data_IF_012027910688
#
_entry.id   IF_012027910688
#
_cell.length_a   1.000
_cell.length_b   1.000
_cell.length_c   1.000
_cell.angle_alpha   90.00
_cell.angle_beta   90.00
_cell.angle_gamma   90.00
#
_symmetry.space_group_name_H-M   'P 1'
#
loop_
_entity.id
_entity.type
_entity.pdbx_description
1 polymer ?
#
# COMPACT_ATOMS: atom_id res chain seq x y z
N UNK A 1 29.09 -22.45 6.69
CA UNK A 1 28.20 -21.92 7.88
C UNK A 1 28.13 -20.62 7.52
N UNK A 2 28.77 -19.97 6.78
CA UNK A 2 28.26 -18.09 6.34
C UNK A 2 26.95 -18.05 5.32
N UNK A 3 26.70 -18.73 4.62
CA UNK A 3 25.36 -19.12 3.98
C UNK A 3 24.02 -19.06 4.59
N UNK A 4 24.15 -19.84 6.03
CA UNK A 4 23.25 -19.98 6.29
C UNK A 4 22.79 -18.91 7.66
N UNK A 5 23.32 -18.51 8.49
CA UNK A 5 23.59 -17.41 8.86
C UNK A 5 22.61 -16.10 8.36
N UNK A 6 23.52 -15.93 7.25
CA UNK A 6 22.65 -14.68 6.20
C UNK A 6 21.21 -15.32 6.39
N UNK A 7 20.83 -16.28 5.80
CA UNK A 7 19.33 -16.73 5.29
C UNK A 7 18.28 -16.74 6.56
N UNK A 8 19.25 -16.72 7.92
CA UNK A 8 18.02 -16.91 9.46
C UNK A 8 18.07 -15.42 9.17
N UNK A 9 19.47 -14.60 9.09
CA UNK A 9 19.40 -12.62 9.58
C UNK A 9 18.07 -11.99 8.80
N UNK A 10 18.07 -12.60 7.34
CA UNK A 10 16.82 -12.19 6.57
C UNK A 10 15.79 -12.50 6.56
N UNK A 11 15.47 -13.47 7.30
CA UNK A 11 13.57 -14.61 7.63
C UNK A 11 13.86 -13.93 9.43
N UNK A 12 14.89 -13.49 10.10
CA UNK A 12 14.16 -12.55 11.27
C UNK A 12 13.74 -11.52 10.70
N UNK A 13 14.56 -10.84 9.84
CA UNK A 13 14.47 -9.25 9.46
C UNK A 13 13.07 -9.23 9.50
N UNK A 14 12.27 -10.16 7.91
CA UNK A 14 11.23 -9.87 7.31
C UNK A 14 9.86 -10.29 8.46
N UNK A 15 10.04 -11.04 9.05
CA UNK A 15 9.14 -11.26 10.38
C UNK A 15 9.14 -10.12 11.38
N UNK A 16 10.22 -9.58 11.90
CA UNK A 16 10.44 -8.36 12.30
C UNK A 16 9.21 -7.08 11.52
N UNK A 17 9.93 -6.93 10.35
CA UNK A 17 8.75 -5.98 9.68
C UNK A 17 7.40 -6.27 9.38
N UNK A 18 7.12 -7.63 9.13
CA UNK A 18 5.96 -7.60 9.22
C UNK A 18 4.91 -8.03 10.59
N UNK A 19 5.60 -8.50 11.96
CA UNK A 19 5.13 -8.12 13.13
C UNK A 19 4.94 -6.52 13.30
N UNK A 20 5.71 -5.40 13.36
CA UNK A 20 5.64 -4.46 13.37
C UNK A 20 4.62 -3.69 12.32
N UNK A 21 4.88 -4.01 11.17
CA UNK A 21 3.45 -3.35 10.23
C UNK A 21 1.97 -4.02 11.03
N UNK A 22 1.85 -5.68 11.08
CA UNK A 22 0.31 -5.81 11.57
C UNK A 22 0.23 -5.55 13.50
N UNK A 23 0.95 -4.91 13.83
CA UNK A 23 1.44 -4.07 15.11
C UNK A 23 0.27 -2.99 14.78
N UNK A 24 1.36 -1.95 13.91
CA UNK A 24 0.85 -0.86 13.34
C UNK A 24 -0.73 -0.59 12.82
N UNK A 25 -0.84 -1.73 12.26
CA UNK A 25 -2.58 -1.87 11.32
C UNK A 25 -3.75 -2.34 12.70
N UNK A 26 -3.27 -3.28 13.30
CA UNK A 26 -4.06 -3.84 14.26
C UNK A 26 -4.41 -2.36 15.48
N UNK A 27 -3.10 -1.46 16.05
CA UNK A 27 -3.67 -0.57 16.79
C UNK A 27 -4.47 0.45 15.97
N UNK A 28 -4.08 0.78 14.82
CA UNK A 28 -5.03 1.97 14.28
C UNK A 28 -6.39 1.41 13.87
N UNK A 29 -6.66 0.23 13.81
CA UNK A 29 -7.81 -0.37 13.35
C UNK A 29 -8.71 -0.33 14.32
N UNK A 30 -7.92 -0.97 15.92
CA UNK A 30 -8.74 -0.73 17.24
C UNK A 30 -9.21 0.34 17.63
N UNK A 31 -8.10 1.54 17.50
CA UNK A 31 -8.63 3.13 17.73
C UNK A 31 -9.40 3.82 16.78
N UNK A 32 -9.77 3.35 15.41
CA UNK A 32 -11.02 3.72 14.70
C UNK A 32 -12.17 3.21 15.06
N UNK A 33 -11.94 1.40 15.39
CA UNK A 33 -13.50 1.09 15.92
C UNK A 33 -14.04 1.23 17.39
N UNK A 34 -12.75 2.02 18.01
CA UNK A 34 -13.66 1.86 19.70
C UNK A 34 -13.44 3.79 19.44
N UNK A 35 -12.76 4.86 19.14
CA UNK A 35 -13.12 6.25 19.02
C UNK A 35 -13.86 7.00 17.47
N UNK A 36 -13.72 5.99 16.40
CA UNK A 36 -13.58 6.54 14.90
C UNK A 36 -13.21 7.07 14.72
N UNK A 37 -12.00 7.80 15.50
CA UNK A 37 -10.72 8.63 14.90
C UNK A 37 -9.94 9.15 15.44
N UNK A 38 -8.66 9.39 14.78
CA UNK A 38 -7.13 9.61 15.74
C UNK A 38 -7.78 11.35 15.43
N UNK A 39 -6.83 11.85 16.66
CA UNK A 39 -6.64 13.43 17.26
C UNK A 39 -6.19 14.31 15.56
N UNK A 40 -5.77 13.78 14.96
CA UNK A 40 -4.46 14.21 14.05
C UNK A 40 -5.77 14.05 12.54
N UNK A 41 -6.41 13.08 12.56
CA UNK A 41 -7.72 13.15 11.45
C UNK A 41 -8.00 14.22 11.14
N UNK A 42 -9.00 14.58 12.18
CA UNK A 42 -9.85 15.98 11.97
C UNK A 42 -8.50 17.21 11.92
N UNK A 43 -7.62 17.18 12.25
CA UNK A 43 -6.90 18.42 12.04
C UNK A 43 -6.01 18.13 10.57
N UNK A 44 -6.22 17.03 10.23
CA UNK A 44 -5.26 17.35 8.89
C UNK A 44 -6.15 17.24 7.60
N UNK A 45 -7.53 16.96 7.78
CA UNK A 45 -8.46 17.01 6.93
C UNK A 45 -9.06 18.68 7.01
N UNK A 46 -8.84 18.96 8.11
CA UNK A 46 -9.39 20.53 8.47
C UNK A 46 -8.45 21.44 7.63
N UNK A 47 -7.01 21.34 7.58
CA UNK A 47 -5.40 22.18 7.17
C UNK A 47 -5.91 21.80 5.86
N UNK A 48 -5.58 20.51 5.22
CA UNK A 48 -5.45 20.18 3.84
C UNK A 48 -6.39 20.88 3.21
N UNK A 49 -7.52 21.63 3.09
CA UNK A 49 -8.33 22.73 2.56
C UNK A 49 -7.36 24.14 2.09
N UNK A 50 -6.74 24.59 3.45
CA UNK A 50 -5.96 25.64 2.51
C UNK A 50 -4.69 25.27 2.30
N UNK A 51 -3.93 24.30 1.03
CA UNK A 51 -4.03 23.44 0.35
C UNK A 51 -4.34 23.62 -1.25
N UNK A 52 -5.65 23.75 -1.22
CA UNK A 52 -6.52 23.86 -2.29
C UNK A 52 -6.50 24.63 -3.67
N UNK A 53 -5.56 24.09 -4.96
CA UNK A 53 -5.44 24.65 -5.80
C UNK A 53 -5.64 24.31 -7.22
N UNK A 54 -6.35 24.74 -8.10
CA UNK A 54 -6.87 23.80 -9.41
C UNK A 54 -6.07 23.62 -9.93
N UNK A 55 -4.85 23.86 -9.97
CA UNK A 55 -3.49 23.00 -10.70
C UNK A 55 -2.77 21.84 -10.15
N UNK A 56 -2.84 21.73 -8.55
CA UNK A 56 -1.93 21.20 -7.82
C UNK A 56 -3.54 20.03 -7.45
N UNK A 57 -4.28 20.28 -7.52
CA UNK A 57 -5.75 19.22 -7.54
C UNK A 57 -5.73 18.75 -8.74
N UNK A 58 -5.78 19.33 -10.16
CA UNK A 58 -5.62 18.38 -11.31
C UNK A 58 -4.42 17.46 -11.31
N UNK A 59 -3.00 17.93 -10.63
CA UNK A 59 -2.41 16.91 -10.57
C UNK A 59 -2.21 15.62 -9.48
N UNK A 60 -2.37 16.44 -8.97
CA UNK A 60 -2.87 15.18 -7.48
C UNK A 60 -4.01 14.32 -8.02
N UNK A 61 -5.19 14.77 -9.05
CA UNK A 61 -5.87 13.46 -9.19
C UNK A 61 -5.69 12.65 -10.27
N UNK A 62 -5.01 13.07 -10.87
CA UNK A 62 -4.18 12.35 -12.30
C UNK A 62 -3.02 11.05 -11.25
N UNK A 63 -2.18 11.41 -10.39
CA UNK A 63 -1.59 10.54 -9.32
C UNK A 63 -2.52 9.66 -8.89
N UNK A 64 -3.47 9.98 -8.36
CA UNK A 64 -4.53 9.16 -7.62
C UNK A 64 -5.44 8.46 -8.72
N UNK A 65 -5.90 8.79 -9.80
CA UNK A 65 -6.41 8.40 -11.03
C UNK A 65 -6.08 6.80 -11.16
N UNK A 66 -4.56 6.99 -11.76
CA UNK A 66 -3.16 6.12 -12.31
C UNK A 66 -3.44 5.03 -11.39
N UNK A 67 -3.94 5.41 -9.96
CA UNK A 67 -4.04 3.65 -8.77
C UNK A 67 -5.17 3.62 -8.70
N UNK A 68 -6.15 4.31 -9.44
CA UNK A 68 -7.28 3.87 -9.39
C UNK A 68 -7.81 2.10 -9.58
N UNK A 69 -8.41 1.42 -8.75
CA UNK A 69 -8.41 -0.16 -8.75
C UNK A 69 -8.09 -0.44 -10.15
N UNK A 70 -8.97 -0.44 -11.49
CA UNK A 70 -9.38 -1.28 -12.56
C UNK A 70 -7.69 -0.49 -13.33
N UNK A 71 -7.21 0.83 -13.21
CA UNK A 71 -5.82 1.08 -13.85
C UNK A 71 -4.94 0.22 -13.52
N UNK A 72 -4.93 0.45 -11.70
CA UNK A 72 -3.56 -0.64 -10.98
C UNK A 72 -4.10 -2.29 -11.47
N UNK A 73 -5.51 -2.47 -11.60
CA UNK A 73 -5.08 -4.54 -12.09
C UNK A 73 -4.80 -3.65 -13.69
N UNK A 74 -5.07 -3.13 -14.50
CA UNK A 74 -4.85 -3.18 -15.82
C UNK A 74 -3.30 -3.05 -16.01
N UNK A 75 -2.43 -2.36 -14.93
CA UNK A 75 -1.04 -2.47 -15.55
C UNK A 75 -0.29 -3.45 -14.49
N UNK A 76 -0.87 -3.77 -13.63
CA UNK A 76 -0.23 -5.10 -12.72
C UNK A 76 -0.60 -6.60 -13.62
N UNK A 77 -1.32 -6.51 -14.72
CA UNK A 77 -1.66 -7.68 -15.67
C UNK A 77 -0.90 -7.60 -16.85
N UNK A 78 -0.72 -6.28 -17.41
CA UNK A 78 0.43 -6.13 -18.04
C UNK A 78 1.89 -6.58 -17.67
N UNK A 79 1.87 -5.59 -16.20
CA UNK A 79 3.56 -6.43 -15.73
C UNK A 79 3.23 -7.83 -14.98
N UNK A 80 2.43 -8.69 -15.33
CA UNK A 80 2.67 -10.19 -14.76
C UNK A 80 2.95 -10.56 -16.28
N UNK A 81 2.40 -10.42 -17.39
CA UNK A 81 2.13 -11.00 -18.99
C UNK A 81 3.99 -10.90 -19.03
N UNK A 82 4.49 -9.58 -18.99
CA UNK A 82 6.05 -9.60 -19.00
C UNK A 82 6.78 -9.88 -18.08
N UNK A 83 6.68 -10.53 -16.71
CA UNK A 83 7.21 -11.67 -16.02
C UNK A 83 7.02 -12.86 -16.64
N UNK A 84 5.94 -13.36 -17.46
CA UNK A 84 5.90 -14.48 -17.43
C UNK A 84 6.56 -14.64 -18.77
N UNK A 85 6.39 -13.68 -19.66
CA UNK A 85 7.37 -13.53 -21.03
C UNK A 85 9.03 -13.50 -20.50
N UNK A 86 9.14 -12.85 -19.70
CA UNK A 86 10.84 -13.18 -19.05
C UNK A 86 11.48 -14.82 -17.96
N UNK A 87 10.00 -15.45 -18.37
CA UNK A 87 10.07 -16.68 -17.43
C UNK A 87 10.47 -15.91 -15.97
N UNK A 88 10.24 -15.41 -15.58
CA UNK A 88 10.47 -14.78 -14.03
C UNK A 88 9.11 -15.27 -13.17
N UNK A 89 8.78 -16.54 -13.50
CA UNK A 89 7.53 -17.17 -12.33
C UNK A 89 7.64 -17.28 -11.03
N UNK A 90 8.27 -17.08 -10.83
CA UNK A 90 8.79 -16.89 -9.00
C UNK A 90 8.53 -15.31 -9.00
N UNK A 91 9.18 -14.60 -9.40
CA UNK A 91 8.42 -13.00 -9.20
C UNK A 91 7.08 -12.82 -9.33
N UNK A 92 6.62 -13.79 -10.72
CA UNK A 92 5.02 -13.73 -11.22
C UNK A 92 4.14 -13.73 -10.03
N UNK A 93 4.48 -14.68 -9.63
CA UNK A 93 3.92 -15.17 -8.46
C UNK A 93 3.95 -14.73 -6.56
N UNK A 94 5.05 -13.99 -6.49
CA UNK A 94 5.22 -13.08 -5.74
C UNK A 94 4.28 -12.02 -5.88
N UNK A 95 4.81 -10.91 -6.92
CA UNK A 95 3.83 -9.91 -6.83
C UNK A 95 2.26 -10.45 -7.04
N UNK A 96 1.82 -11.13 -7.82
CA UNK A 96 0.28 -11.52 -8.13
C UNK A 96 -0.19 -11.95 -6.87
N UNK A 97 0.33 -12.68 -5.45
CA UNK A 97 0.10 -13.15 -4.74
C UNK A 97 -0.37 -11.55 -3.42
N UNK A 98 0.94 -10.88 -3.45
CA UNK A 98 1.00 -10.23 -2.68
C UNK A 98 -0.26 -9.04 -3.24
N UNK A 99 -0.48 -8.89 -4.35
CA UNK A 99 -1.43 -8.05 -5.01
C UNK A 99 -2.99 -8.74 -4.71
N UNK A 100 -3.24 -10.01 -4.60
CA UNK A 100 -4.06 -10.55 -4.06
C UNK A 100 -4.31 -10.56 -2.74
N UNK A 101 -3.58 -11.02 -2.06
CA UNK A 101 -3.94 -10.88 -0.41
C UNK A 101 -3.94 -9.33 -0.20
N UNK A 102 -3.56 -8.26 -0.95
CA UNK A 102 -3.69 -6.97 -0.59
C UNK A 102 -5.72 -6.71 -0.88
N UNK A 103 -5.87 -6.68 -1.72
CA UNK A 103 -7.16 -6.56 -2.28
C UNK A 103 -8.02 -7.48 -1.62
N UNK A 104 -7.96 -8.96 -1.40
CA UNK A 104 -9.15 -9.70 -0.37
C UNK A 104 -9.16 -8.84 1.05
N UNK A 105 -7.93 -8.62 1.65
CA UNK A 105 -7.75 -7.99 3.18
C UNK A 105 -8.55 -6.75 3.07
N UNK A 106 -7.93 -5.54 1.89
CA UNK A 106 -8.46 -4.10 2.31
C UNK A 106 -10.59 -4.55 2.29
N UNK A 107 -10.37 -4.93 0.90
CA UNK A 107 -12.06 -5.33 0.51
C UNK A 107 -12.88 -5.94 1.63
N UNK A 108 -12.57 -7.34 2.23
CA UNK A 108 -13.38 -7.79 4.10
C UNK A 108 -13.35 -6.32 4.35
N UNK A 109 -12.28 -6.25 5.00
CA UNK A 109 -11.77 -5.13 6.10
C UNK A 109 -12.65 -3.75 6.39
N UNK A 110 -12.84 -3.12 5.00
CA UNK A 110 -13.59 -1.86 4.99
C UNK A 110 -15.34 -2.36 5.25
N UNK A 111 -15.55 -3.71 4.83
CA UNK A 111 -17.03 -3.67 5.01
C UNK A 111 -17.40 -4.29 6.53
N UNK A 112 -15.77 -4.96 7.02
CA UNK A 112 -16.24 -4.92 8.70
C UNK A 112 -16.15 -4.20 9.82
N UNK A 113 -15.26 -3.29 9.23
CA UNK A 113 -14.55 -1.87 9.95
C UNK A 113 -15.82 -0.44 9.73
N UNK A 114 -16.16 -0.72 8.10
CA UNK A 114 -17.56 0.38 8.01
C UNK A 114 -17.32 2.01 8.46
N UNK A 115 -16.11 2.59 8.70
CA UNK A 115 -15.89 3.63 8.49
C UNK A 115 -16.60 4.91 7.53
N UNK A 116 -17.12 5.75 8.12
CA UNK A 116 -17.49 7.11 7.22
C UNK A 116 -16.02 7.69 7.07
N UNK A 117 -16.61 8.20 5.73
CA UNK A 117 -15.54 9.05 5.00
C UNK A 117 -15.22 10.51 5.34
N UNK A 118 -14.41 11.27 5.35
CA UNK A 118 -14.51 12.83 5.61
C UNK A 118 -15.73 13.73 4.65
N UNK A 119 -16.10 14.56 5.42
CA UNK A 119 -17.36 14.87 4.82
C UNK A 119 -17.32 15.90 3.05
N UNK A 120 -16.07 16.27 3.25
CA UNK A 120 -15.73 17.11 2.33
C UNK A 120 -14.69 17.14 1.40
N UNK A 121 -15.41 15.90 0.81
CA UNK A 121 -14.66 15.16 -0.85
C UNK A 121 -14.64 16.30 -2.19
N UNK A 122 -13.37 15.98 -2.53
CA UNK A 122 -13.18 16.87 -3.64
C UNK A 122 -13.34 16.04 -5.04
N UNK A 123 -13.35 14.48 -5.01
CA UNK A 123 -13.97 13.70 -6.02
C UNK A 123 -15.16 12.64 -5.50
N UNK A 124 -15.50 12.09 -6.33
CA UNK A 124 -16.50 10.80 -5.72
C UNK A 124 -15.84 9.60 -5.82
N UNK A 125 -16.01 8.84 -4.50
CA UNK A 125 -15.77 8.11 -3.22
C UNK A 125 -17.10 7.63 -2.59
N UNK A 126 -17.02 6.09 -3.08
CA UNK A 126 -18.05 5.38 -2.71
C UNK A 126 -17.67 4.28 -1.26
N UNK A 127 -18.49 3.56 -0.66
CA UNK A 127 -18.28 2.89 0.07
C UNK A 127 -17.31 3.53 1.28
N UNK A 128 -17.07 2.42 2.18
CA UNK A 128 -15.93 2.89 4.02
C UNK A 128 -14.94 3.27 3.06
N UNK A 129 -14.40 4.11 4.64
CA UNK A 129 -13.43 5.02 4.21
C UNK A 129 -12.13 3.78 5.10
N UNK A 130 -11.94 3.68 5.73
CA UNK A 130 -11.02 2.38 6.23
C UNK A 130 -10.97 0.68 5.77
N UNK A 131 -9.74 0.48 5.52
CA UNK A 131 -8.31 1.08 5.45
C UNK A 131 -8.26 1.83 4.09
N UNK A 132 -7.50 2.33 3.72
CA UNK A 132 -7.74 3.19 2.01
C UNK A 132 -7.27 1.65 1.17
N UNK A 133 -7.62 1.69 0.22
CA UNK A 133 -7.19 0.37 -1.05
C UNK A 133 -6.19 1.14 -1.68
N UNK A 134 -6.32 2.44 -2.27
CA UNK A 134 -5.47 2.75 -3.10
C UNK A 134 -3.93 2.86 -2.05
N UNK A 135 -3.67 2.88 -0.84
CA UNK A 135 -2.46 3.32 -0.45
C UNK A 135 -1.91 1.50 -0.08
N UNK A 136 -3.30 0.99 0.12
CA UNK A 136 -2.63 -0.72 0.36
C UNK A 136 -2.27 -0.97 -0.86
N UNK A 137 -2.85 -0.74 -2.03
CA UNK A 137 -2.48 -1.80 -3.59
C UNK A 137 -1.15 -0.85 -3.85
N UNK A 138 -1.08 0.35 -3.55
CA UNK A 138 0.30 1.16 -4.06
C UNK A 138 1.46 0.67 -3.56
N UNK A 139 1.68 0.52 -2.02
CA UNK A 139 2.60 -0.33 -1.40
C UNK A 139 3.00 -1.36 -1.46
N UNK A 140 1.57 -2.65 -1.62
CA UNK A 140 1.52 -3.95 -2.23
C UNK A 140 2.80 -3.84 -3.68
N UNK A 141 1.93 -3.06 -4.01
CA UNK A 141 3.02 -2.89 -5.80
C UNK A 141 4.17 -2.48 -6.02
N UNK A 142 4.37 -1.42 -4.94
CA UNK A 142 5.73 -0.94 -5.10
C UNK A 142 6.62 -1.84 -4.17
N UNK A 143 6.28 -2.34 -2.97
CA UNK A 143 6.91 -3.57 -2.79
C UNK A 143 7.63 -4.79 -3.60
N UNK A 144 6.17 -4.86 -4.39
CA UNK A 144 6.36 -6.14 -5.45
C UNK A 144 7.06 -5.99 -6.45
N UNK A 145 7.27 -5.19 -7.21
CA UNK A 145 8.29 -4.63 -7.86
C UNK A 145 9.73 -4.30 -7.44
N UNK A 146 9.82 -3.99 -6.09
CA UNK A 146 11.10 -3.81 -5.49
C UNK A 146 11.49 -5.14 -5.37
N UNK A 147 10.71 -6.47 -5.13
CA UNK A 147 11.17 -8.33 -4.42
C UNK A 147 11.78 -8.34 -6.12
N UNK A 148 10.97 -8.05 -7.25
CA UNK A 148 11.40 -8.20 -8.38
C UNK A 148 12.60 -8.01 -8.98
N UNK A 149 12.99 -6.86 -8.22
CA UNK A 149 14.10 -6.07 -8.95
C UNK A 149 15.63 -6.31 -8.30
N UNK A 150 15.07 -6.27 -7.22
CA UNK A 150 16.28 -6.19 -5.81
C UNK A 150 17.53 -6.86 -5.99
N UNK A 151 16.81 -8.07 -6.88
CA UNK A 151 18.55 -8.73 -7.04
C UNK A 151 18.97 -8.52 -8.42
N UNK A 152 18.12 -8.31 -9.09
CA UNK A 152 18.95 -7.55 -10.50
C UNK A 152 19.45 -6.25 -11.20
N UNK A 153 19.19 -5.50 -10.00
CA UNK A 153 20.10 -4.53 -9.67
C UNK A 153 21.39 -4.08 -8.62
N UNK A 154 22.17 -3.48 -8.92
CA UNK A 154 22.98 -2.60 -7.54
C UNK A 154 22.38 -1.35 -7.02
N UNK A 155 21.83 -0.79 -7.47
CA UNK A 155 20.70 0.44 -7.09
C UNK A 155 19.59 -0.03 -6.39
N UNK A 156 19.75 -1.15 -5.44
CA UNK A 156 18.91 -1.49 -4.61
C UNK A 156 18.07 -0.59 -3.76
N UNK A 157 18.84 0.43 -3.17
CA UNK A 157 17.99 1.34 -1.98
C UNK A 157 17.81 2.46 -3.03
N UNK A 158 17.88 3.13 -4.31
CA UNK A 158 17.72 3.88 -5.19
C UNK A 158 16.02 3.24 -5.39
N UNK A 159 15.49 2.32 -5.93
CA UNK A 159 14.94 1.41 -6.27
C UNK A 159 13.64 1.39 -5.21
N UNK A 160 14.23 0.82 -4.19
CA UNK A 160 13.09 0.78 -2.80
C UNK A 160 12.47 2.50 -2.59
N UNK A 161 13.47 3.49 -2.74
CA UNK A 161 13.10 4.61 -2.60
C UNK A 161 12.40 5.30 -3.37
N UNK A 162 12.37 5.12 -4.59
CA UNK A 162 11.55 5.61 -6.15
C UNK A 162 10.38 4.89 -5.63
N UNK A 163 10.20 3.48 -5.39
CA UNK A 163 9.25 2.90 -5.47
C UNK A 163 8.46 3.10 -4.37
N UNK A 164 8.89 3.34 -2.63
CA UNK A 164 8.25 3.89 -1.65
C UNK A 164 7.70 5.09 -1.75
N UNK A 165 8.55 6.28 -2.40
CA UNK A 165 8.07 7.62 -2.91
C UNK A 165 6.62 7.47 -3.59
N UNK A 166 6.21 6.85 -5.03
CA UNK A 166 5.53 6.55 -5.40
C UNK A 166 4.29 6.20 -4.71
N UNK A 167 3.98 5.07 -3.32
CA UNK A 167 3.15 4.87 -2.83
C UNK A 167 2.83 5.97 -1.66
N UNK A 168 4.02 6.39 -1.12
CA UNK A 168 3.84 7.75 -0.25
C UNK A 168 2.75 9.07 -1.31
N UNK A 169 3.16 9.09 -2.11
CA UNK A 169 2.86 10.20 -3.22
C UNK A 169 0.98 9.82 -3.49
N UNK A 170 0.64 8.72 -3.76
CA UNK A 170 -0.78 8.13 -3.85
C UNK A 170 -1.27 7.49 -2.49
N UNK A 171 -0.68 7.81 -1.06
CA UNK A 171 -1.40 7.96 0.12
C UNK A 171 -1.90 8.94 0.02
N UNK A 172 -0.65 10.34 -0.26
CA UNK A 172 -1.02 11.66 -0.08
C UNK A 172 -2.25 12.21 -1.01
N UNK A 173 -2.24 11.49 -2.29
CA UNK A 173 -3.44 12.21 -2.57
C UNK A 173 -4.46 11.65 -2.48
N UNK A 174 -4.82 10.72 -1.89
CA UNK A 174 -6.04 10.57 -0.71
C UNK A 174 -6.44 11.36 0.04
N UNK A 175 -5.52 11.81 0.67
CA UNK A 175 -5.53 12.80 1.90
C UNK A 175 -5.62 14.32 1.44
N UNK A 176 -5.45 14.53 0.21
CA UNK A 176 -5.33 15.90 -0.52
C UNK A 176 -6.62 16.15 -1.14
N UNK A 177 -7.23 14.79 -1.50
CA UNK A 177 -8.31 14.46 -2.19
C UNK A 177 -9.72 14.81 -1.33
N UNK A 178 -9.32 14.50 0.25
CA UNK A 178 -10.11 13.95 1.35
C UNK A 178 -10.95 13.46 1.23
N UNK A 179 -10.83 12.30 0.59
CA UNK A 179 -11.71 10.89 0.68
C UNK A 179 -11.07 9.96 1.87
N UNK A 180 -10.32 10.11 2.11
CA UNK A 180 -9.49 9.04 3.40
C UNK A 180 -8.87 9.81 4.66
N UNK A 181 -9.07 9.68 5.71
CA UNK A 181 -8.36 9.68 6.92
C UNK A 181 -7.03 9.43 6.52
N UNK A 182 -5.90 10.45 7.25
CA UNK A 182 -4.65 10.27 7.52
C UNK A 182 -4.52 8.88 7.65
N UNK A 183 -5.03 8.17 9.41
CA UNK A 183 -4.76 6.94 9.44
C UNK A 183 -5.65 5.65 8.85
N UNK A 184 -6.17 6.13 7.64
CA UNK A 184 -6.67 5.03 6.55
C UNK A 184 -5.47 4.45 5.86
N UNK A 185 -5.27 5.39 5.54
CA UNK A 185 -3.75 5.89 4.63
C UNK A 185 -2.39 5.53 5.47
N UNK A 186 -2.39 5.22 6.32
CA UNK A 186 -1.45 4.84 7.19
C UNK A 186 -1.94 2.99 7.75
N UNK A 187 -2.59 2.83 7.79
CA UNK A 187 -3.15 1.53 8.04
C UNK A 187 -3.25 0.98 6.23
N UNK A 188 -3.43 1.55 5.70
CA UNK A 188 -3.89 0.80 4.11
C UNK A 188 -2.15 0.56 4.16
N UNK A 189 -0.62 1.68 4.26
CA UNK A 189 0.53 1.48 3.80
C UNK A 189 1.36 0.19 4.84
N UNK A 190 0.42 0.02 5.65
CA UNK A 190 1.07 -0.83 6.85
C UNK A 190 0.24 -2.26 6.53
N UNK A 191 -0.60 -2.15 6.22
CA UNK A 191 -1.40 -3.63 5.44
C UNK A 191 -0.88 -4.22 3.89
N UNK A 192 -0.27 -3.15 3.19
CA UNK A 192 0.47 -3.43 1.95
C UNK A 192 1.55 -4.06 2.17
N UNK A 193 2.68 -3.67 2.95
CA UNK A 193 3.60 -3.84 3.54
C UNK A 193 3.48 -5.28 4.59
N UNK A 194 2.67 -6.03 4.88
CA UNK A 194 2.21 -7.05 5.22
C UNK A 194 2.04 -7.84 4.40
N UNK A 195 1.12 -7.41 3.58
CA UNK A 195 0.51 -8.32 2.48
C UNK A 195 2.02 -8.88 1.44
N UNK A 196 2.58 -7.80 1.03
CA UNK A 196 3.87 -8.03 0.17
C UNK A 196 4.79 -8.78 0.97
N UNK A 197 5.54 -8.40 2.15
CA UNK A 197 6.42 -9.32 3.12
C UNK A 197 5.85 -10.92 3.11
N UNK A 198 4.75 -10.63 3.19
CA UNK A 198 4.30 -12.63 3.59
C UNK A 198 4.10 -13.30 1.94
N UNK A 199 3.98 -12.44 1.25
CA UNK A 199 3.75 -13.14 -0.09
C UNK A 199 5.41 -13.07 -0.47
N UNK A 200 6.27 -12.52 -0.47
CA UNK A 200 7.70 -13.07 -0.45
C UNK A 200 8.03 -14.01 0.42
N UNK A 201 7.76 -13.90 1.48
CA UNK A 201 8.46 -14.62 2.64
C UNK A 201 7.92 -16.62 2.72
N UNK A 202 6.53 -16.68 2.22
CA UNK A 202 6.27 -18.01 1.78
C UNK A 202 6.90 -18.62 0.47
N UNK A 203 6.47 -17.47 -0.60
CA UNK A 203 7.20 -18.22 -2.25
C UNK A 203 8.57 -17.95 -2.23
N UNK A 204 9.11 -17.33 -1.53
CA UNK A 204 10.76 -17.23 -1.81
C UNK A 204 12.00 -18.72 -1.34
N UNK A 205 10.91 -19.66 -0.60
CA UNK A 205 11.27 -20.59 -0.15
C UNK A 205 11.07 -21.97 -0.97
N UNK A 206 10.02 -21.60 -2.03
CA UNK A 206 9.94 -22.72 -2.99
C UNK A 206 10.99 -22.48 -4.46
#
# INVERSE_FOLDING_TARGET
>A
MMSLSKNLDCCHLKTKITLSFATIFIILALIVITQGSLPCDGWISSHISSLYNDTLTKVIKIISDINAMRESLALSFVFVLWLVYKKWYKEAKIYTTSLFLSIFSFASLKHLIARARPESILVNAHNYSFPSGHSTMSMAMALGVYFVFADKTQKRTLLLAGTILWAILVGFSRIYLNVHWCSDVLAGWSLGVVCAVVAQTILSKI
#
